data_IF_564310037013
#
_entry.id   IF_564310037013
#
_cell.length_a   1.000
_cell.length_b   1.000
_cell.length_c   1.000
_cell.angle_alpha   90.00
_cell.angle_beta   90.00
_cell.angle_gamma   90.00
#
_symmetry.space_group_name_H-M   'P 1'
#
loop_
_entity.id
_entity.type
_entity.pdbx_description
1 polymer ?
#
# COMPACT_ATOMS: atom_id res chain seq x y z
N UNK A 1 2.72 27.25 -5.18
CA UNK A 1 1.79 26.57 -4.24
C UNK A 1 0.78 27.35 -3.38
N UNK A 2 1.10 28.14 -2.68
CA UNK A 2 0.21 29.22 -1.99
C UNK A 2 -0.30 29.81 -2.49
N UNK A 3 0.16 30.31 -3.65
CA UNK A 3 -0.59 31.62 -4.52
C UNK A 3 -1.96 30.75 -5.07
N UNK A 4 -1.77 29.21 -5.63
CA UNK A 4 -3.10 28.40 -6.24
C UNK A 4 -3.67 28.58 -5.34
N UNK A 5 -3.24 27.86 -3.72
CA UNK A 5 -4.30 27.34 -2.88
C UNK A 5 -4.79 28.77 -2.72
N UNK A 6 -4.56 29.81 -2.08
CA UNK A 6 -5.22 30.88 -1.82
C UNK A 6 -6.58 31.07 -3.01
N UNK A 7 -5.92 31.27 -4.35
CA UNK A 7 -6.92 31.57 -5.14
C UNK A 7 -8.16 30.51 -5.29
N UNK A 8 -8.10 29.42 -5.10
CA UNK A 8 -8.99 28.26 -4.94
C UNK A 8 -9.51 28.03 -3.98
N UNK A 9 -9.28 28.27 -2.83
CA UNK A 9 -9.85 28.83 -1.43
C UNK A 9 -11.07 29.85 -1.25
N UNK A 10 -10.59 30.46 -2.17
CA UNK A 10 -11.59 32.13 -2.62
C UNK A 10 -12.55 31.51 -3.04
N UNK A 11 -12.96 30.51 -4.01
CA UNK A 11 -14.36 30.72 -4.80
C UNK A 11 -14.81 29.65 -3.71
N UNK A 12 -16.14 30.21 -3.25
CA UNK A 12 -17.26 29.61 -2.88
C UNK A 12 -17.71 28.87 -3.20
N UNK A 13 -17.78 28.17 -4.22
CA UNK A 13 -18.87 27.11 -5.03
C UNK A 13 -17.93 25.93 -5.06
N UNK A 14 -16.18 25.70 -4.99
CA UNK A 14 -15.58 24.49 -4.92
C UNK A 14 -15.20 23.71 -3.75
N UNK A 15 -15.06 22.58 -3.51
CA UNK A 15 -14.18 21.67 -2.52
C UNK A 15 -12.81 21.52 -3.46
N UNK A 16 -11.60 22.26 -2.93
CA UNK A 16 -11.03 22.18 -3.31
C UNK A 16 -9.87 21.00 -2.34
N UNK A 17 -9.02 20.39 -2.88
CA UNK A 17 -7.52 19.45 -2.51
C UNK A 17 -6.75 19.13 -2.81
N UNK A 18 -5.82 19.26 -2.04
CA UNK A 18 -4.15 19.56 -3.34
C UNK A 18 -3.24 18.44 -2.26
N UNK A 19 -2.19 17.65 -2.76
CA UNK A 19 -1.54 16.98 -2.50
C UNK A 19 -0.10 17.00 -3.40
N UNK A 20 0.77 17.81 -2.52
CA UNK A 20 1.70 18.08 -3.26
C UNK A 20 1.28 18.66 -4.87
N UNK A 21 1.83 18.22 -5.95
CA UNK A 21 1.17 18.37 -7.41
C UNK A 21 0.20 18.24 -8.07
N UNK A 22 -0.81 16.57 -6.78
CA UNK A 22 -1.88 16.16 -7.07
C UNK A 22 -3.39 17.40 -7.00
N UNK A 23 -4.00 17.58 -7.82
CA UNK A 23 -5.31 19.00 -7.36
C UNK A 23 -6.24 17.97 -7.75
N UNK A 24 -7.21 18.39 -7.09
CA UNK A 24 -8.57 17.68 -7.30
C UNK A 24 -9.59 19.02 -6.65
N UNK A 25 -10.29 19.48 -7.62
CA UNK A 25 -11.69 19.90 -7.53
C UNK A 25 -13.01 20.08 -7.83
N UNK A 26 -14.18 19.88 -7.11
CA UNK A 26 -15.12 19.49 -6.94
C UNK A 26 -16.16 20.59 -7.19
N UNK A 27 -17.08 20.58 -7.69
CA UNK A 27 -17.53 21.83 -8.67
C UNK A 27 -18.61 21.53 -8.93
N UNK A 28 -19.39 22.41 -9.58
CA UNK A 28 -20.94 21.82 -10.41
C UNK A 28 -20.29 22.24 -11.88
N UNK A 29 -21.09 21.38 -12.56
CA UNK A 29 -20.63 21.14 -13.81
C UNK A 29 -20.49 21.87 -15.52
N UNK A 30 -21.63 23.08 -14.71
CA UNK A 30 -21.24 24.32 -15.24
C UNK A 30 -20.09 25.13 -15.43
N UNK A 31 -19.50 25.50 -14.31
CA UNK A 31 -18.36 25.72 -13.40
C UNK A 31 -17.64 25.66 -14.00
N UNK A 32 -17.18 23.69 -14.26
CA UNK A 32 -15.53 23.22 -14.31
C UNK A 32 -14.80 23.69 -15.60
N UNK A 33 -15.43 23.96 -16.46
CA UNK A 33 -14.00 24.71 -17.38
C UNK A 33 -13.61 25.90 -17.09
N UNK A 34 -14.99 27.14 -16.34
CA UNK A 34 -14.13 28.29 -16.04
C UNK A 34 -13.24 28.19 -14.80
N UNK A 35 -13.73 26.59 -13.60
CA UNK A 35 -12.75 26.79 -12.91
C UNK A 35 -11.08 25.65 -13.17
N UNK A 36 -10.86 25.81 -13.91
CA UNK A 36 -10.08 24.86 -14.23
C UNK A 36 -9.00 25.80 -15.32
N UNK A 37 -9.63 26.73 -16.14
CA UNK A 37 -8.96 27.54 -16.64
C UNK A 37 -8.50 29.15 -15.32
N UNK A 38 -9.05 29.12 -14.49
CA UNK A 38 -8.47 30.18 -13.14
C UNK A 38 -7.41 29.13 -12.85
N UNK A 39 -7.64 27.65 -12.67
CA UNK A 39 -6.58 26.62 -11.80
C UNK A 39 -5.38 26.95 -12.59
N UNK A 40 -5.42 27.13 -14.22
CA UNK A 40 -4.27 27.13 -14.64
C UNK A 40 -3.82 28.38 -15.06
N UNK A 41 -4.33 29.79 -14.88
CA UNK A 41 -3.52 30.99 -14.73
C UNK A 41 -3.29 30.94 -13.97
N UNK A 42 -3.37 30.24 -12.54
CA UNK A 42 -3.33 30.42 -11.04
C UNK A 42 -1.76 29.91 -11.47
N UNK A 43 -1.31 28.49 -12.12
CA UNK A 43 -0.20 27.90 -11.83
C UNK A 43 0.18 28.43 -13.22
N UNK A 44 0.26 29.10 -13.76
CA UNK A 44 1.25 29.80 -15.19
C UNK A 44 1.67 31.50 -14.15
N UNK A 45 0.86 31.85 -13.33
CA UNK A 45 1.36 33.00 -13.01
C UNK A 45 2.66 32.24 -11.79
N UNK A 46 2.80 31.17 -11.47
CA UNK A 46 4.09 30.80 -10.74
C UNK A 46 4.86 29.86 -11.32
N UNK A 47 5.40 30.21 -12.95
CA UNK A 47 5.77 29.15 -13.71
C UNK A 47 5.59 27.98 -13.63
N UNK A 48 4.05 27.63 -13.47
CA UNK A 48 4.00 26.02 -13.47
C UNK A 48 2.99 25.68 -14.39
N UNK A 49 2.85 24.88 -15.23
CA UNK A 49 1.63 24.00 -16.53
C UNK A 49 1.20 23.13 -16.16
N UNK A 50 -0.40 23.28 -15.45
CA UNK A 50 -0.96 21.19 -15.97
C UNK A 50 -0.53 20.65 -17.46
N UNK A 51 -0.35 19.20 -17.06
CA UNK A 51 -0.72 18.52 -17.83
C UNK A 51 -2.17 18.70 -19.32
N UNK A 52 -1.22 18.47 -20.26
CA UNK A 52 -3.57 18.54 -21.17
C UNK A 52 -4.12 17.94 -20.82
N UNK A 53 -5.42 18.08 -20.76
CA UNK A 53 -6.31 17.68 -20.85
C UNK A 53 -6.86 16.80 -22.31
N UNK A 54 -6.36 15.41 -22.81
CA UNK A 54 -6.36 14.69 -23.31
C UNK A 54 -7.05 13.40 -22.85
N UNK A 55 -7.85 12.24 -24.13
CA UNK A 55 -7.94 11.30 -23.22
C UNK A 55 -7.13 10.06 -22.59
N UNK A 56 -5.88 10.57 -22.67
CA UNK A 56 -5.01 10.00 -21.91
C UNK A 56 -3.76 10.88 -20.94
N UNK A 57 -4.47 12.03 -21.07
CA UNK A 57 -3.54 13.13 -19.81
C UNK A 57 -3.67 12.63 -18.58
N UNK A 58 -2.58 13.52 -17.89
CA UNK A 58 -2.75 13.57 -16.66
C UNK A 58 -3.89 14.29 -16.01
N UNK A 59 -4.64 15.43 -16.36
CA UNK A 59 -5.51 16.29 -15.88
C UNK A 59 -6.84 15.92 -16.90
N UNK A 60 -7.83 15.78 -15.88
CA UNK A 60 -9.43 15.53 -16.56
C UNK A 60 -10.25 16.51 -15.99
N UNK A 61 -11.34 16.96 -16.51
CA UNK A 61 -13.01 17.46 -16.66
C UNK A 61 -13.58 16.29 -16.56
N UNK A 62 -14.31 16.09 -16.00
CA UNK A 62 -15.57 15.21 -15.86
C UNK A 62 -16.33 14.98 -15.07
N UNK A 63 -17.72 14.26 -15.17
CA UNK A 63 -18.73 13.67 -13.96
C UNK A 63 -18.30 13.10 -12.80
N UNK A 64 -18.31 13.12 -11.69
CA UNK A 64 -18.14 12.11 -10.85
C UNK A 64 -19.03 11.10 -10.65
N UNK A 65 -19.89 10.80 -11.41
CA UNK A 65 -20.22 9.85 -12.02
C UNK A 65 -20.19 8.96 -13.12
N UNK A 66 -19.26 9.37 -13.28
CA UNK A 66 -18.46 8.60 -14.45
C UNK A 66 -16.82 8.04 -13.75
N UNK A 67 -16.61 8.10 -12.62
CA UNK A 67 -15.54 8.05 -11.62
C UNK A 67 -14.63 9.15 -11.88
N UNK A 68 -13.57 9.02 -10.93
CA UNK A 68 -12.65 9.33 -11.29
C UNK A 68 -11.39 9.22 -10.70
N UNK A 69 -9.89 9.27 -10.64
CA UNK A 69 -8.71 8.79 -9.87
C UNK A 69 -8.21 10.40 -8.93
N UNK A 70 -8.10 9.70 -7.73
CA UNK A 70 -6.49 10.77 -6.91
C UNK A 70 -6.13 9.73 -5.93
N UNK A 71 -5.07 10.10 -5.86
CA UNK A 71 -4.12 9.27 -4.99
C UNK A 71 -3.50 7.69 -4.86
N UNK A 72 -3.85 7.55 -5.89
CA UNK A 72 -4.33 6.05 -6.58
C UNK A 72 -5.04 5.29 -6.52
N UNK A 73 -6.44 6.09 -5.63
CA UNK A 73 -7.62 5.77 -5.67
C UNK A 73 -8.34 5.95 -6.68
N UNK A 74 -9.51 5.05 -7.10
CA UNK A 74 -10.27 4.86 -7.81
C UNK A 74 -12.01 5.31 -7.51
N UNK A 75 -12.48 6.02 -7.71
CA UNK A 75 -13.62 6.53 -7.12
C UNK A 75 -14.71 6.66 -8.17
N UNK A 76 -15.90 5.70 -7.68
CA UNK A 76 -17.30 5.21 -8.41
C UNK A 76 -18.36 5.54 -7.86
N UNK A 77 -19.50 6.00 -8.35
CA UNK A 77 -21.33 5.73 -7.81
C UNK A 77 -20.77 4.62 -6.69
N UNK A 78 -20.37 3.46 -6.79
CA UNK A 78 -21.02 1.96 -5.77
C UNK A 78 -19.49 1.51 -4.63
N UNK A 79 -18.51 2.46 -4.97
CA UNK A 79 -17.44 2.37 -4.17
C UNK A 79 -16.37 2.90 -4.38
N UNK A 80 -15.04 3.09 -3.38
CA UNK A 80 -13.89 3.65 -3.54
C UNK A 80 -12.79 2.55 -3.63
N UNK A 81 -12.56 1.98 -4.30
CA UNK A 81 -11.60 1.57 -5.06
C UNK A 81 -10.01 1.56 -5.13
N UNK A 82 -9.19 0.63 -5.98
CA UNK A 82 -7.53 1.11 -6.28
C UNK A 82 -7.51 1.31 -7.80
N UNK A 83 -6.67 2.38 -8.14
CA UNK A 83 -6.13 2.17 -9.57
C UNK A 83 -5.54 0.34 -10.00
N UNK A 84 -5.74 0.43 -11.35
CA UNK A 84 -5.67 -0.81 -11.23
C UNK A 84 -3.84 -1.03 -11.54
N UNK A 85 -3.59 -0.41 -11.89
CA UNK A 85 -1.87 -0.65 -12.05
C UNK A 85 -0.77 -0.47 -10.67
N UNK A 86 -1.90 0.01 -9.76
CA UNK A 86 -1.51 -0.72 -8.16
C UNK A 86 -1.78 -2.12 -7.76
N UNK A 87 -2.97 -2.39 -8.33
CA UNK A 87 -3.19 -3.97 -8.02
C UNK A 87 -2.30 -4.90 -8.62
N UNK A 88 -1.69 -4.56 -10.13
CA UNK A 88 -1.34 -5.14 -10.81
C UNK A 88 0.33 -5.46 -10.49
N UNK A 89 0.56 -4.34 -9.50
CA UNK A 89 1.93 -4.06 -9.31
C UNK A 89 2.29 -4.93 -7.46
N UNK A 90 1.15 -4.90 -6.94
CA UNK A 90 0.69 -5.93 -6.10
C UNK A 90 0.90 -7.65 -6.00
N UNK A 91 -0.13 -7.46 -7.33
CA UNK A 91 0.01 -9.07 -7.87
C UNK A 91 0.81 -9.86 -8.31
N UNK A 92 2.25 -8.77 -9.25
CA UNK A 92 3.61 -9.05 -9.44
C UNK A 92 4.38 -9.06 -8.60
N UNK A 93 3.98 -8.28 -7.62
CA UNK A 93 5.16 -8.74 -6.48
C UNK A 93 4.69 -10.12 -5.49
N UNK A 94 3.45 -10.17 -5.11
CA UNK A 94 3.14 -11.65 -4.89
C UNK A 94 3.85 -13.02 -5.84
N UNK A 95 3.23 -12.69 -7.05
CA UNK A 95 4.13 -13.67 -8.31
C UNK A 95 5.37 -13.89 -7.79
N UNK A 96 6.00 -12.35 -7.51
CA UNK A 96 7.98 -12.70 -7.46
C UNK A 96 8.02 -13.37 -5.77
N UNK A 97 7.53 -13.17 -5.02
CA UNK A 97 7.85 -13.49 -3.49
C UNK A 97 7.72 -15.56 -3.99
N UNK A 98 6.42 -16.42 -4.68
CA UNK A 98 5.83 -17.16 -4.64
C UNK A 98 7.16 -18.20 -5.79
N UNK A 99 7.56 -17.05 -6.88
CA UNK A 99 8.82 -17.48 -7.83
C UNK A 99 9.93 -17.66 -7.30
N UNK A 100 10.74 -17.07 -6.15
CA UNK A 100 11.83 -16.77 -5.19
C UNK A 100 11.47 -18.22 -4.46
N UNK A 101 10.33 -18.62 -3.81
CA UNK A 101 10.38 -19.74 -3.10
C UNK A 101 10.65 -21.06 -3.64
N UNK A 102 9.76 -21.04 -5.41
CA UNK A 102 10.61 -21.98 -6.24
C UNK A 102 11.92 -22.60 -6.21
N UNK A 103 12.62 -21.17 -6.45
CA UNK A 103 13.94 -21.48 -6.94
C UNK A 103 15.05 -21.59 -5.44
N UNK A 104 14.45 -21.23 -4.26
CA UNK A 104 15.17 -21.91 -3.22
C UNK A 104 15.02 -22.93 -2.64
N UNK A 105 13.67 -23.44 -3.34
CA UNK A 105 13.18 -25.22 -3.28
C UNK A 105 13.86 -26.34 -3.96
N UNK A 106 14.20 -25.70 -5.31
CA UNK A 106 14.67 -26.47 -6.61
C UNK A 106 16.37 -26.03 -6.37
N UNK A 107 16.90 -25.17 -5.66
CA UNK A 107 18.64 -25.17 -5.58
C UNK A 107 18.63 -25.86 -3.86
N UNK A 108 20.05 -25.75 -3.68
CA UNK A 108 20.73 -26.71 -2.47
C UNK A 108 21.39 -25.10 -1.89
N UNK A 109 20.98 -23.78 -2.35
CA UNK A 109 21.72 -22.82 -1.50
C UNK A 109 20.80 -22.70 0.20
N UNK A 110 19.56 -23.14 0.49
CA UNK A 110 19.02 -22.97 1.63
C UNK A 110 18.25 -24.06 1.97
N UNK A 111 17.95 -24.97 2.89
CA UNK A 111 17.21 -25.45 3.46
C UNK A 111 15.48 -25.53 2.71
N UNK A 112 14.83 -26.36 2.64
CA UNK A 112 13.47 -26.55 2.20
C UNK A 112 12.89 -25.67 3.34
N UNK A 113 12.96 -25.82 4.84
CA UNK A 113 12.20 -25.30 6.01
C UNK A 113 12.55 -24.04 5.96
N UNK A 114 13.80 -23.00 5.56
CA UNK A 114 14.25 -21.95 5.60
C UNK A 114 13.52 -21.09 4.25
N UNK A 115 13.36 -21.66 3.09
CA UNK A 115 12.71 -21.64 2.43
C UNK A 115 10.99 -21.07 2.14
N UNK A 116 10.42 -21.96 3.14
CA UNK A 116 9.30 -21.66 3.54
C UNK A 116 9.23 -20.91 4.42
N UNK A 117 9.67 -20.75 5.67
CA UNK A 117 9.52 -19.62 6.16
C UNK A 117 9.56 -18.10 5.80
N UNK A 118 10.77 -18.22 4.89
CA UNK A 118 11.02 -16.50 4.32
C UNK A 118 9.30 -16.51 3.16
N UNK A 119 9.19 -17.37 2.34
CA UNK A 119 7.88 -17.94 1.53
C UNK A 119 7.11 -16.87 2.43
N UNK A 120 6.43 -17.70 3.72
CA UNK A 120 5.43 -17.23 4.54
C UNK A 120 5.35 -16.03 5.05
N UNK A 121 7.00 -15.60 5.68
CA UNK A 121 6.83 -14.40 6.17
C UNK A 121 6.89 -13.01 5.22
N UNK A 122 7.60 -12.82 4.26
CA UNK A 122 7.17 -12.05 3.22
C UNK A 122 5.90 -11.78 2.61
N UNK A 123 5.02 -13.08 2.13
CA UNK A 123 3.86 -13.18 1.64
C UNK A 123 3.06 -12.85 3.14
N UNK A 124 3.23 -12.92 4.00
CA UNK A 124 2.11 -12.30 4.95
C UNK A 124 2.67 -10.70 5.21
N UNK A 125 3.60 -10.23 5.46
CA UNK A 125 4.25 -8.86 5.11
C UNK A 125 3.58 -7.92 3.84
N UNK A 126 3.60 -8.56 3.03
CA UNK A 126 2.71 -8.21 1.87
C UNK A 126 1.65 -7.93 1.37
N UNK A 127 0.65 -8.75 2.50
CA UNK A 127 -0.49 -9.03 2.51
C UNK A 127 -1.10 -8.01 3.68
N UNK A 128 -0.65 -7.63 4.90
CA UNK A 128 -0.98 -7.35 6.24
C UNK A 128 -0.41 -5.79 6.11
N UNK A 129 0.96 -5.82 5.45
CA UNK A 129 1.54 -4.51 6.15
C UNK A 129 2.41 -4.77 7.33
N UNK A 130 2.76 -3.71 7.49
CA UNK A 130 3.29 -3.60 8.84
C UNK A 130 3.36 -2.05 9.75
N UNK A 131 4.00 -2.01 11.17
CA UNK A 131 4.26 -0.67 11.65
C UNK A 131 5.73 -0.38 11.76
N UNK A 132 6.07 0.46 11.11
CA UNK A 132 7.92 0.42 11.04
C UNK A 132 7.99 1.63 11.64
N UNK A 133 8.95 2.03 12.71
CA UNK A 133 9.03 4.06 12.71
C UNK A 133 7.78 4.71 12.58
N UNK A 134 6.97 4.11 13.50
CA UNK A 134 5.93 5.48 13.54
C UNK A 134 4.81 5.30 12.41
N UNK A 135 5.33 4.42 11.32
CA UNK A 135 4.59 4.96 10.00
C UNK A 135 4.15 3.12 9.72
N UNK A 136 2.95 3.35 9.44
CA UNK A 136 2.10 2.18 8.76
C UNK A 136 2.36 1.69 7.04
N UNK A 137 2.61 0.75 6.86
CA UNK A 137 3.29 0.65 5.25
C UNK A 137 2.72 -0.68 4.83
N UNK A 138 2.68 -1.10 4.38
CA UNK A 138 1.83 -1.68 2.97
C UNK A 138 0.65 -1.77 2.41
N UNK A 139 0.35 -2.29 1.14
CA UNK A 139 -0.64 -2.06 0.41
C UNK A 139 -2.26 -1.57 1.05
N UNK A 140 -2.65 -2.75 1.25
CA UNK A 140 -3.17 -2.24 2.29
C UNK A 140 -3.56 -1.41 3.86
N UNK A 141 -2.35 -0.83 4.21
CA UNK A 141 -2.54 0.17 5.28
C UNK A 141 -2.24 1.28 4.65
N UNK A 142 -1.61 1.65 3.27
CA UNK A 142 -2.01 3.20 1.78
C UNK A 142 -3.31 3.24 1.92
N UNK A 143 -4.11 1.85 1.49
CA UNK A 143 -5.74 1.91 0.83
C UNK A 143 -6.55 1.45 1.73
N UNK A 144 -6.46 2.06 3.19
CA UNK A 144 -7.27 1.44 4.00
C UNK A 144 -8.42 2.25 4.03
N UNK A 145 -9.02 2.85 2.71
CA UNK A 145 -9.98 4.19 2.92
C UNK A 145 -10.89 3.26 2.18
N UNK A 146 -10.34 2.31 1.44
CA UNK A 146 -10.98 1.85 0.33
C UNK A 146 -12.93 1.14 1.11
N UNK A 147 -13.51 0.60 0.08
CA UNK A 147 -14.46 -0.45 0.74
C UNK A 147 -14.92 -1.21 -0.64
N UNK A 148 -14.27 -1.45 -1.54
CA UNK A 148 -14.41 -2.61 -2.36
C UNK A 148 -13.97 -4.39 -1.56
N UNK A 149 -14.90 -4.66 -1.24
CA UNK A 149 -14.80 -5.91 -0.21
C UNK A 149 -14.70 -6.94 -1.65
N UNK A 150 -15.11 -6.79 -2.84
CA UNK A 150 -14.57 -7.69 -3.69
C UNK A 150 -13.11 -7.82 -4.21
N UNK A 151 -12.99 -6.70 -4.45
CA UNK A 151 -11.37 -6.56 -4.71
C UNK A 151 -10.42 -7.45 -3.73
N UNK A 152 -10.59 -7.61 -2.14
CA UNK A 152 -9.98 -7.85 -1.34
C UNK A 152 -10.18 -9.58 -1.27
N UNK A 153 -11.68 -10.06 -1.75
CA UNK A 153 -11.89 -10.86 -1.97
C UNK A 153 -11.04 -11.74 -2.98
N UNK A 154 -11.14 -11.29 -3.70
CA UNK A 154 -10.06 -11.62 -5.47
C UNK A 154 -8.99 -12.06 -5.20
N UNK A 155 -8.21 -10.93 -4.35
CA UNK A 155 -6.17 -10.77 -3.52
C UNK A 155 -6.53 -11.82 -3.04
N UNK A 156 -7.37 -12.39 -2.08
CA UNK A 156 -7.13 -13.41 -1.46
C UNK A 156 -7.04 -15.24 -2.09
N UNK A 157 -8.07 -14.82 -3.19
CA UNK A 157 -8.10 -15.70 -4.23
C UNK A 157 -7.00 -16.03 -4.69
N UNK A 158 -6.18 -15.16 -5.25
CA UNK A 158 -4.97 -14.77 -5.80
C UNK A 158 -4.24 -15.41 -5.33
N UNK A 159 -3.81 -15.08 -3.93
CA UNK A 159 -3.02 -15.69 -3.25
C UNK A 159 -3.48 -17.52 -3.24
N UNK A 160 -4.35 -18.18 -2.83
CA UNK A 160 -4.43 -19.05 -3.27
C UNK A 160 -4.60 -20.02 -4.00
N UNK A 161 -4.63 -19.30 -5.21
CA UNK A 161 -4.08 -19.62 -6.79
C UNK A 161 -2.99 -20.04 -7.37
N UNK A 162 -2.14 -19.03 -6.26
CA UNK A 162 -0.25 -18.75 -6.11
C UNK A 162 0.18 -20.06 -5.35
N UNK A 163 -0.45 -19.98 -4.02
CA UNK A 163 -0.61 -21.20 -3.13
C UNK A 163 -0.27 -22.52 -3.84
N UNK A 164 -1.25 -22.95 -4.54
CA UNK A 164 -1.73 -24.42 -5.38
C UNK A 164 -0.83 -24.20 -6.46
N UNK A 165 -0.31 -23.31 -7.35
CA UNK A 165 0.46 -23.09 -8.56
C UNK A 165 1.87 -23.79 -8.32
N UNK A 166 2.36 -23.21 -7.14
CA UNK A 166 3.53 -23.22 -6.67
C UNK A 166 3.85 -24.35 -5.64
N UNK A 167 2.69 -25.53 -5.33
CA UNK A 167 2.84 -26.62 -4.52
C UNK A 167 3.54 -26.00 -3.29
N UNK A 168 2.56 -25.00 -2.60
CA UNK A 168 3.33 -24.26 -1.19
C UNK A 168 2.28 -25.09 -0.44
N UNK A 169 2.92 -25.68 1.23
CA UNK A 169 2.41 -26.62 2.15
C UNK A 169 1.21 -25.83 2.52
N UNK A 170 -0.39 -26.64 2.89
CA UNK A 170 -1.34 -26.03 3.03
C UNK A 170 -1.52 -25.41 4.62
N UNK A 171 -0.42 -25.64 5.26
CA UNK A 171 0.05 -25.23 6.78
C UNK A 171 1.35 -24.70 7.06
N UNK A 172 1.23 -23.60 7.76
CA UNK A 172 -0.11 -22.35 8.01
C UNK A 172 -0.15 -21.74 6.88
N UNK A 173 -1.79 -21.69 7.07
CA UNK A 173 -3.20 -20.83 6.46
C UNK A 173 -2.40 -19.38 5.73
N UNK A 174 -2.57 -18.52 4.45
CA UNK A 174 -1.89 -17.61 4.64
C UNK A 174 -2.80 -16.21 5.01
N UNK A 175 -2.05 -15.65 5.56
CA UNK A 175 -3.26 -14.07 5.94
C UNK A 175 -3.66 -14.12 4.88
N UNK A 176 -4.40 -13.16 5.32
CA UNK A 176 -5.84 -12.51 3.99
C UNK A 176 -6.08 -11.02 4.20
N UNK A 177 -6.14 -10.46 3.37
CA UNK A 177 -6.52 -9.11 3.07
C UNK A 177 -7.50 -8.36 3.43
N UNK A 178 -8.89 -10.07 3.49
CA UNK A 178 -10.16 -9.23 4.14
C UNK A 178 -9.86 -9.20 5.50
N UNK A 179 -9.04 -10.15 6.24
CA UNK A 179 -8.75 -10.21 7.66
C UNK A 179 -7.68 -9.07 8.05
N UNK A 180 -6.78 -8.25 7.41
CA UNK A 180 -5.75 -7.33 7.00
C UNK A 180 -6.93 -6.11 7.27
N UNK A 181 -7.61 -5.80 6.60
CA UNK A 181 -8.61 -4.59 6.10
C UNK A 181 -9.58 -4.47 7.41
N UNK A 182 -10.06 -5.32 8.16
CA UNK A 182 -10.87 -5.42 9.16
C UNK A 182 -10.16 -5.06 10.88
N UNK A 183 -8.86 -5.78 10.56
CA UNK A 183 -8.02 -5.58 11.74
C UNK A 183 -7.29 -4.16 11.69
N UNK A 184 -7.41 -3.73 10.67
CA UNK A 184 -7.12 -1.95 10.27
C UNK A 184 -8.17 -1.06 10.70
N UNK A 185 -9.68 -1.25 10.06
CA UNK A 185 -11.15 -0.56 10.48
C UNK A 185 -11.15 -0.86 11.76
N UNK A 186 -10.78 -1.78 12.33
CA UNK A 186 -11.08 -2.18 14.43
C UNK A 186 -10.13 -2.22 14.59
N UNK A 187 -9.96 -1.57 15.56
CA UNK A 187 -8.27 -1.79 16.47
C UNK A 187 -8.71 -2.28 17.64
N UNK A 188 -9.70 -1.98 18.05
CA UNK A 188 -9.81 -2.43 19.46
C UNK A 188 -10.61 -4.21 19.62
N UNK A 189 -11.01 -4.33 18.14
CA UNK A 189 -11.12 -5.92 18.20
C UNK A 189 -9.91 -6.50 17.59
N UNK A 190 -8.82 -6.60 18.09
CA UNK A 190 -7.49 -6.51 17.58
C UNK A 190 -6.79 -7.87 18.15
N UNK A 191 -6.91 -9.80 17.11
CA UNK A 191 -5.66 -9.85 17.94
C UNK A 191 -4.32 -9.31 17.44
N UNK A 192 -3.89 -9.08 18.48
CA UNK A 192 -2.74 -8.06 18.66
C UNK A 192 -1.82 -8.16 17.60
N UNK A 193 -1.35 -9.19 17.27
CA UNK A 193 -0.70 -10.18 16.82
C UNK A 193 -0.26 -10.11 14.32
N UNK A 194 -1.99 -9.66 14.67
CA UNK A 194 -2.49 -9.63 13.41
C UNK A 194 -1.84 -9.03 11.96
N UNK A 195 -1.71 -7.85 12.87
CA UNK A 195 -0.39 -6.47 12.04
C UNK A 195 0.53 -6.28 12.93
N UNK A 196 1.65 -6.97 12.31
CA UNK A 196 3.15 -6.99 13.01
C UNK A 196 2.89 -5.52 12.95
N UNK A 197 3.33 -4.94 14.36
CA UNK A 197 3.94 -3.38 14.59
C UNK A 197 5.58 -3.88 15.14
N UNK A 198 6.56 -3.90 14.55
CA UNK A 198 7.70 -3.81 14.80
C UNK A 198 8.36 -3.10 15.86
N UNK A 199 8.13 -1.55 16.24
CA UNK A 199 7.81 -0.81 16.88
C UNK A 199 7.96 -1.36 18.16
N UNK A 200 7.39 -2.16 18.51
CA UNK A 200 7.00 -2.71 19.99
C UNK A 200 7.41 -4.25 20.08
N UNK A 201 8.76 -4.52 19.97
CA UNK A 201 9.13 -5.83 19.45
C UNK A 201 9.92 -5.28 20.88
N UNK A 202 9.93 -6.29 21.71
CA UNK A 202 10.99 -6.46 22.74
C UNK A 202 12.49 -7.51 22.39
N UNK A 203 13.36 -7.48 22.49
CA UNK A 203 14.79 -8.60 21.34
C UNK A 203 14.47 -10.30 21.89
N UNK A 204 13.64 -10.83 22.64
CA UNK A 204 12.66 -11.97 22.46
C UNK A 204 11.73 -12.25 21.43
N UNK A 205 11.27 -11.24 20.91
CA UNK A 205 10.30 -11.18 20.16
C UNK A 205 11.11 -11.00 18.74
N UNK A 206 11.97 -10.39 18.44
CA UNK A 206 12.62 -10.02 17.35
C UNK A 206 13.78 -11.36 17.02
N UNK A 207 13.75 -11.85 18.25
CA UNK A 207 14.60 -13.15 17.43
C UNK A 207 13.54 -14.21 17.65
N UNK A 208 12.52 -14.32 17.61
CA UNK A 208 11.41 -15.13 16.71
C UNK A 208 11.18 -14.35 15.71
N UNK A 209 10.62 -13.53 15.40
CA UNK A 209 10.64 -13.04 14.03
C UNK A 209 11.89 -13.17 13.46
N UNK A 210 13.00 -13.31 13.86
CA UNK A 210 14.25 -13.48 12.81
C UNK A 210 13.93 -15.05 12.44
N UNK A 211 14.01 -15.80 13.66
CA UNK A 211 14.09 -17.49 12.97
C UNK A 211 12.49 -17.39 12.18
N UNK A 212 11.43 -16.76 12.40
CA UNK A 212 10.43 -17.02 11.57
C UNK A 212 10.54 -16.37 9.87
N UNK A 213 11.53 -15.84 10.09
CA UNK A 213 12.69 -15.44 8.63
C UNK A 213 13.32 -15.92 8.29
N UNK A 214 13.39 -17.27 9.02
CA UNK A 214 14.78 -18.65 8.48
C UNK A 214 15.83 -18.07 8.98
N UNK A 215 16.08 -17.17 9.50
CA UNK A 215 17.65 -16.52 9.89
C UNK A 215 17.57 -17.35 11.57
N UNK A 216 18.50 -18.33 11.22
CA UNK A 216 19.31 -19.01 12.55
C UNK A 216 19.82 -18.76 12.94
N UNK A 217 21.12 -18.06 12.69
CA UNK A 217 22.26 -17.20 12.87
C UNK A 217 21.59 -16.10 13.81
N UNK A 218 20.63 -16.02 14.44
CA UNK A 218 20.78 -15.05 15.74
C UNK A 218 20.98 -15.37 16.63
N UNK A 219 21.83 -16.23 16.93
CA UNK A 219 22.84 -15.29 18.17
C UNK A 219 24.13 -14.84 18.16
N UNK A 220 23.82 -14.05 19.25
CA UNK A 220 24.64 -13.10 19.57
C UNK A 220 23.82 -12.20 20.85
N UNK A 221 24.82 -10.81 21.14
CA UNK A 221 24.40 -9.98 22.11
C UNK A 221 22.52 -9.34 21.55
N UNK A 222 22.26 -8.93 22.70
CA UNK A 222 21.01 -7.87 22.54
C UNK A 222 21.05 -7.11 21.80
N UNK A 223 21.90 -6.32 21.63
CA UNK A 223 22.05 -5.30 20.15
C UNK A 223 22.47 -5.68 19.00
N UNK A 224 23.38 -6.98 18.91
CA UNK A 224 23.13 -7.80 17.74
C UNK A 224 22.58 -8.30 17.06
N UNK A 225 21.27 -8.70 17.76
CA UNK A 225 19.76 -8.98 17.29
C UNK A 225 19.42 -7.92 16.89
N UNK A 226 18.86 -6.71 17.46
CA UNK A 226 18.28 -5.70 17.13
C UNK A 226 18.95 -5.05 16.19
N UNK A 227 20.12 -4.64 16.16
CA UNK A 227 20.75 -4.14 14.58
C UNK A 227 20.66 -4.58 13.69
N UNK A 228 20.28 -6.29 13.51
CA UNK A 228 20.06 -7.38 12.23
C UNK A 228 18.49 -7.15 12.01
N UNK A 229 18.02 -7.40 13.35
CA UNK A 229 16.23 -6.97 12.97
C UNK A 229 16.03 -5.98 12.08
N UNK A 230 16.62 -4.84 12.61
CA UNK A 230 15.97 -3.20 12.05
C UNK A 230 16.35 -3.31 10.90
N UNK A 231 18.00 -3.97 10.01
CA UNK A 231 18.46 -3.67 9.14
C UNK A 231 17.57 -5.03 8.28
N UNK A 232 17.43 -5.90 8.83
CA UNK A 232 16.22 -6.82 7.43
C UNK A 232 14.62 -6.49 7.34
N UNK A 233 14.17 -5.92 8.38
CA UNK A 233 12.92 -5.30 8.48
C UNK A 233 12.94 -3.95 7.54
N UNK A 234 13.97 -3.05 7.86
CA UNK A 234 14.04 -1.52 6.69
C UNK A 234 13.95 -2.02 5.07
N UNK A 235 14.71 -2.73 5.28
CA UNK A 235 15.22 -3.40 3.85
C UNK A 235 13.62 -4.02 3.25
N UNK A 236 13.06 -4.62 3.74
CA UNK A 236 11.83 -5.50 3.75
C UNK A 236 10.49 -4.47 3.57
N UNK A 237 10.39 -3.33 4.29
CA UNK A 237 9.43 -2.46 4.35
C UNK A 237 9.73 -1.36 3.55
N UNK A 238 10.79 -0.88 3.29
CA UNK A 238 11.11 -0.03 2.03
C UNK A 238 10.76 -0.02 0.62
N UNK A 239 9.99 -1.33 0.18
CA UNK A 239 9.60 -2.38 -1.22
C UNK A 239 7.92 -2.17 -0.47
N UNK A 240 7.61 -1.15 0.00
CA UNK A 240 6.00 -1.67 0.75
C UNK A 240 5.22 -0.14 0.17
N UNK A 241 4.50 -0.27 -0.13
CA UNK A 241 3.93 1.41 -0.07
C UNK A 241 3.21 2.25 1.46
N UNK A 242 3.96 3.50 1.31
CA UNK A 242 3.58 3.92 2.73
C UNK A 242 2.54 4.72 3.26
N UNK A 243 1.91 4.61 3.94
CA UNK A 243 0.51 5.95 4.47
C UNK A 243 1.17 7.26 4.51
N UNK A 244 0.51 8.15 3.67
CA UNK A 244 1.30 9.53 3.75
C UNK A 244 0.39 10.38 4.60
N UNK A 245 -0.18 9.89 6.11
CA UNK A 245 -0.54 10.60 6.65
C UNK A 245 -0.39 11.79 7.44
N UNK A 246 0.79 12.26 6.86
CA UNK A 246 0.97 13.84 7.24
C UNK A 246 1.77 14.02 6.67
N UNK A 247 1.21 15.04 5.09
CA UNK A 247 1.72 16.40 4.27
C UNK A 247 0.80 17.40 4.83
N UNK A 248 1.30 18.25 5.63
CA UNK A 248 0.99 19.55 5.71
C UNK A 248 1.42 20.77 5.03
#
# INVERSE_FOLDING_TARGET
MRSVDTTMASMSNVSYHRFVDDILVLCQASDAQAIDDACRLALGAIKLSAHPSMAAGKSEIGLIADGFTYLGYTFSSAHVSVRLSSIVRLESHLASIYAKWRQEREGDAVSADTALRRLIWHRNLAITGCIFQGVASGWIQYFRQLDDLMLLKRLDATVSRLSKRYSVPKTPLPKTFMRAYWAIKHPRSRSEDYIPNFDLYDVPKMRLELEAMGITDAMGTDQQVQDKFFRIVSRAVRDLEHDIGDVS
#
